data_IF_062665425968
#
_entry.id   IF_062665425968
#
_cell.length_a   1.000
_cell.length_b   1.000
_cell.length_c   1.000
_cell.angle_alpha   90.00
_cell.angle_beta   90.00
_cell.angle_gamma   90.00
#
_symmetry.space_group_name_H-M   'P 1'
#
loop_
_entity.id
_entity.type
_entity.pdbx_description
1 polymer ?
#
# COMPACT_ATOMS: atom_id res chain seq x y z
N UNK A 1 -6.13 10.20 27.34
CA UNK A 1 -6.78 9.05 27.10
C UNK A 1 -5.76 8.17 27.97
N UNK A 2 -6.18 7.27 29.15
CA UNK A 2 -5.05 6.41 29.82
C UNK A 2 -5.79 4.89 29.31
N UNK A 3 -4.72 3.72 28.26
CA UNK A 3 -5.22 3.11 28.21
C UNK A 3 -4.62 1.88 29.07
N UNK A 4 -5.25 0.39 29.13
CA UNK A 4 -4.67 -0.45 29.94
C UNK A 4 -5.28 -2.00 29.52
N UNK A 5 -4.53 -2.82 29.55
CA UNK A 5 -5.11 -4.62 28.32
C UNK A 5 -5.32 -5.47 29.98
N UNK A 6 -6.08 -6.44 29.34
CA UNK A 6 -5.85 -7.47 30.25
C UNK A 6 -5.16 -8.35 29.62
N UNK A 7 -5.19 -10.21 30.48
CA UNK A 7 -3.74 -10.76 29.96
C UNK A 7 -4.70 -11.62 28.27
N UNK A 8 -5.72 -11.48 27.93
CA UNK A 8 -5.78 -11.54 27.02
C UNK A 8 -5.59 -10.79 25.69
N UNK A 9 -4.51 -9.27 25.96
CA UNK A 9 -4.58 -7.96 25.50
C UNK A 9 -5.59 -7.36 24.75
N UNK A 10 -6.54 -7.50 25.42
CA UNK A 10 -7.81 -6.84 24.82
C UNK A 10 -7.92 -5.17 26.11
N UNK A 11 -8.06 -4.24 24.78
CA UNK A 11 -7.42 -2.75 25.44
C UNK A 11 -8.75 -2.04 25.65
N UNK A 12 -8.44 -1.64 27.07
CA UNK A 12 -9.79 -0.49 27.57
C UNK A 12 -9.08 0.91 27.76
N UNK A 13 -9.93 1.82 27.16
CA UNK A 13 -9.45 3.02 27.25
C UNK A 13 -10.36 3.75 28.17
N UNK A 14 -9.70 4.51 28.95
CA UNK A 14 -10.47 5.53 30.29
C UNK A 14 -10.21 6.82 29.39
N UNK A 15 -11.10 7.95 29.79
CA UNK A 15 -11.01 9.47 30.05
C UNK A 15 -9.12 9.35 31.08
N UNK A 16 -8.70 10.60 30.98
CA UNK A 16 -7.38 10.87 32.04
C UNK A 16 -7.71 11.76 33.10
N UNK A 17 -8.64 11.79 33.45
CA UNK A 17 -9.97 12.05 34.98
C UNK A 17 -10.61 11.47 35.05
N UNK A 18 -10.41 10.16 34.74
CA UNK A 18 -11.43 8.89 35.03
C UNK A 18 -10.79 8.63 36.40
N UNK A 19 -11.94 8.34 37.06
CA UNK A 19 -11.02 7.89 38.91
C UNK A 19 -10.73 6.56 39.02
N UNK A 20 -9.54 6.07 39.32
CA UNK A 20 -9.32 5.02 39.35
C UNK A 20 -9.80 3.81 40.15
N UNK A 21 -11.00 3.90 41.09
CA UNK A 21 -12.17 3.27 41.21
C UNK A 21 -12.84 2.80 39.89
N UNK A 22 -13.36 3.05 39.13
CA UNK A 22 -13.81 2.79 37.55
C UNK A 22 -12.91 1.68 37.11
N UNK A 23 -11.50 1.40 37.10
CA UNK A 23 -10.92 0.47 36.45
C UNK A 23 -10.67 -0.89 36.96
N UNK A 24 -11.04 -1.76 36.02
CA UNK A 24 -11.29 -2.84 36.49
C UNK A 24 -10.14 -3.51 36.91
N UNK A 25 -9.66 -4.15 38.06
CA UNK A 25 -8.61 -5.03 39.30
C UNK A 25 -8.52 -6.09 37.98
N UNK A 26 -6.99 -6.07 37.93
CA UNK A 26 -6.09 -7.08 37.21
C UNK A 26 -6.24 -6.22 35.79
N UNK A 27 -6.23 -5.57 35.39
CA UNK A 27 -5.77 -4.47 34.16
C UNK A 27 -4.03 -3.78 34.27
N UNK A 28 -3.36 -3.66 33.18
CA UNK A 28 -2.38 -3.42 33.21
C UNK A 28 -2.25 -1.82 32.35
N UNK A 29 -1.70 -0.59 32.76
CA UNK A 29 -1.55 0.51 32.13
C UNK A 29 -0.56 0.18 30.79
N UNK A 30 -0.73 0.63 29.97
CA UNK A 30 0.30 0.68 28.67
C UNK A 30 -0.39 1.77 27.85
N UNK A 31 1.42 2.20 27.11
CA UNK A 31 1.20 3.76 26.48
C UNK A 31 0.09 3.86 25.34
N UNK A 32 -0.57 5.04 24.75
CA UNK A 32 -0.87 5.28 23.81
C UNK A 32 -0.11 4.04 22.27
N UNK A 33 1.16 4.05 22.62
CA UNK A 33 1.84 3.32 21.39
C UNK A 33 1.46 2.05 21.42
N UNK A 34 1.51 1.15 22.62
CA UNK A 34 0.86 0.14 22.72
C UNK A 34 -0.22 0.07 22.50
N UNK A 35 -0.89 0.53 23.08
CA UNK A 35 -2.54 0.27 22.80
C UNK A 35 -2.98 0.33 21.33
N UNK A 36 -2.29 1.03 20.39
CA UNK A 36 -2.34 1.44 18.92
C UNK A 36 -1.49 0.10 18.14
N UNK A 37 -0.27 -0.47 18.79
CA UNK A 37 0.29 -1.27 18.13
C UNK A 37 -0.74 -2.80 18.54
N UNK A 38 -1.71 -3.28 19.19
CA UNK A 38 -2.26 -3.97 19.68
C UNK A 38 -3.74 -3.85 18.89
N UNK A 39 -4.03 -3.09 18.70
CA UNK A 39 -5.45 -2.63 17.85
C UNK A 39 -5.30 -2.59 16.42
N UNK A 40 -3.96 -2.10 16.04
CA UNK A 40 -3.50 -2.16 14.74
C UNK A 40 -1.90 -2.59 14.38
N UNK A 41 -1.62 -4.01 14.35
CA UNK A 41 -0.32 -4.51 14.72
C UNK A 41 0.28 -3.72 13.43
N UNK A 42 1.83 -3.43 12.94
CA UNK A 42 2.34 -3.32 11.95
C UNK A 42 2.24 -4.89 11.08
N UNK A 43 2.05 -4.72 9.85
CA UNK A 43 2.04 -5.45 8.66
C UNK A 43 3.38 -6.29 8.65
N UNK A 44 3.31 -7.86 8.64
CA UNK A 44 4.69 -8.47 8.70
C UNK A 44 5.23 -8.34 7.77
N UNK A 45 6.91 -8.60 7.03
CA UNK A 45 7.49 -8.60 5.86
C UNK A 45 6.52 -8.92 5.14
N UNK A 46 6.07 -10.57 4.99
CA UNK A 46 5.49 -11.51 4.57
C UNK A 46 4.26 -10.87 3.76
N UNK A 47 3.25 -10.35 4.88
CA UNK A 47 2.08 -9.46 4.49
C UNK A 47 2.59 -8.45 2.99
N UNK A 48 3.70 -7.50 3.24
CA UNK A 48 4.17 -6.03 2.63
C UNK A 48 4.94 -6.75 1.74
N UNK A 49 5.20 -7.75 1.62
CA UNK A 49 5.84 -8.75 0.17
C UNK A 49 4.43 -8.84 -0.64
N UNK A 50 3.56 -9.53 0.12
CA UNK A 50 2.25 -9.82 -1.06
C UNK A 50 1.47 -8.28 -1.22
N UNK A 51 1.02 -7.67 -0.36
CA UNK A 51 0.86 -6.01 -0.68
C UNK A 51 1.80 -5.37 -2.12
N UNK A 52 2.99 -5.48 -2.43
CA UNK A 52 4.04 -5.32 -3.01
C UNK A 52 3.65 -5.92 -4.19
N UNK A 53 3.76 -7.34 -4.35
CA UNK A 53 3.19 -7.71 -5.81
C UNK A 53 1.82 -7.88 -6.13
N UNK A 54 0.79 -7.41 -5.18
CA UNK A 54 -0.08 -7.64 -5.86
C UNK A 54 -0.50 -5.98 -6.10
N UNK A 55 -0.24 -5.38 -5.73
CA UNK A 55 0.59 -3.81 -6.56
C UNK A 55 1.46 -4.04 -7.76
N UNK A 56 1.90 -4.74 -7.93
CA UNK A 56 3.27 -5.06 -9.30
C UNK A 56 2.00 -5.57 -10.11
N UNK A 57 1.29 -6.18 -9.96
CA UNK A 57 0.34 -7.26 -10.48
C UNK A 57 -1.20 -5.96 -11.23
N UNK A 58 -1.52 -5.22 -10.24
CA UNK A 58 -2.37 -3.74 -10.90
C UNK A 58 -1.83 -2.49 -11.61
N UNK A 59 -0.69 -2.38 -11.40
CA UNK A 59 0.42 -1.37 -12.33
C UNK A 59 0.72 -1.91 -13.47
N UNK A 60 0.52 -3.60 -13.67
CA UNK A 60 1.25 -3.65 -14.74
C UNK A 60 -0.08 -4.38 -16.07
N UNK A 61 -1.23 -4.35 -15.27
CA UNK A 61 -2.34 -4.41 -15.95
C UNK A 61 -2.54 -2.92 -16.39
N UNK A 62 -2.71 -2.00 -15.71
CA UNK A 62 -2.84 -0.68 -16.29
C UNK A 62 -1.76 -0.92 -17.31
N UNK A 63 -0.62 -0.81 -17.14
CA UNK A 63 0.47 -0.57 -18.49
C UNK A 63 0.28 -1.44 -19.50
N UNK A 64 -0.73 -2.45 -19.36
CA UNK A 64 -0.90 -3.40 -20.33
C UNK A 64 -2.09 -3.01 -21.66
N UNK A 65 -3.19 -2.22 -20.47
CA UNK A 65 -4.06 -1.32 -20.83
C UNK A 65 -3.76 -0.39 -22.07
N UNK A 66 -2.72 0.54 -21.28
CA UNK A 66 -2.51 1.62 -22.31
C UNK A 66 -1.64 1.38 -23.43
N UNK A 67 -0.65 0.02 -23.35
CA UNK A 67 -0.02 -0.35 -24.21
C UNK A 67 -1.16 -0.49 -25.20
N UNK A 68 -1.91 -1.60 -24.95
CA UNK A 68 -2.65 -2.14 -26.22
C UNK A 68 -3.28 -1.23 -27.02
N UNK A 69 -4.31 -0.38 -26.30
CA UNK A 69 -4.94 0.57 -27.61
C UNK A 69 -4.29 1.57 -28.20
N UNK A 70 -2.88 2.25 -27.82
CA UNK A 70 -2.02 2.79 -28.56
C UNK A 70 -1.35 2.05 -29.15
N UNK A 71 -0.79 0.79 -29.50
CA UNK A 71 -0.35 -0.16 -30.41
C UNK A 71 -1.03 -0.57 -31.26
N UNK A 72 -2.52 -0.61 -31.29
CA UNK A 72 -3.56 -0.82 -31.68
C UNK A 72 -3.58 0.28 -33.25
N UNK A 73 -3.38 1.98 -32.66
CA UNK A 73 -3.56 2.73 -33.27
C UNK A 73 -2.50 2.87 -34.46
N UNK A 74 -1.03 2.48 -33.55
CA UNK A 74 0.19 2.43 -34.31
C UNK A 74 -0.29 1.46 -35.50
N UNK A 75 -0.35 -0.10 -34.92
CA UNK A 75 -0.43 -0.74 -35.98
C UNK A 75 -1.62 -0.61 -37.27
N UNK A 76 -2.57 0.32 -36.90
CA UNK A 76 -3.56 0.92 -38.21
C UNK A 76 -3.06 2.12 -38.58
N UNK A 77 -1.54 2.19 -38.46
CA UNK A 77 -1.11 3.59 -38.85
C UNK A 77 -2.13 5.22 -38.93
N UNK A 78 -2.58 5.08 -37.51
CA UNK A 78 -3.68 6.67 -37.29
C UNK A 78 -3.21 7.03 -36.02
N UNK A 79 -1.76 6.47 -35.09
CA UNK A 79 -1.67 6.90 -33.97
C UNK A 79 -0.66 8.75 -34.43
N UNK A 80 -1.48 9.34 -33.17
CA UNK A 80 -0.59 10.73 -33.28
C UNK A 80 1.20 10.48 -32.90
N UNK A 81 1.46 11.71 -33.33
CA UNK A 81 2.88 11.62 -32.58
C UNK A 81 3.13 11.45 -31.02
N UNK A 82 2.24 12.16 -30.24
CA UNK A 82 1.96 12.21 -28.63
C UNK A 82 1.91 10.21 -28.35
N UNK A 83 0.59 9.85 -29.05
CA UNK A 83 0.12 8.61 -28.84
C UNK A 83 1.47 7.34 -28.89
N UNK A 84 2.38 7.64 -30.03
CA UNK A 84 3.70 7.26 -30.31
C UNK A 84 4.73 7.13 -28.89
N UNK A 85 5.32 8.45 -28.66
CA UNK A 85 5.75 8.75 -28.08
C UNK A 85 5.61 8.10 -26.61
N UNK A 86 4.03 8.37 -26.03
CA UNK A 86 3.55 7.18 -24.43
C UNK A 86 3.54 5.97 -25.06
N UNK A 87 3.26 5.53 -26.28
CA UNK A 87 3.36 4.20 -25.57
C UNK A 87 4.74 3.40 -25.90
N UNK A 88 5.88 4.33 -26.10
CA UNK A 88 7.18 4.17 -25.84
C UNK A 88 7.68 4.00 -24.34
N UNK A 89 6.98 5.53 -23.70
CA UNK A 89 7.07 5.74 -22.22
C UNK A 89 6.42 4.25 -21.55
N UNK A 90 5.38 3.72 -22.03
CA UNK A 90 4.30 2.76 -21.12
C UNK A 90 5.22 1.31 -21.14
N UNK A 91 5.80 1.37 -22.57
CA UNK A 91 6.83 0.12 -23.25
C UNK A 91 7.94 0.04 -21.75
N UNK A 92 8.37 1.00 -21.64
CA UNK A 92 9.76 1.31 -20.58
C UNK A 92 9.30 1.22 -19.43
N UNK A 93 8.46 1.74 -18.96
CA UNK A 93 7.54 2.02 -17.88
C UNK A 93 7.25 0.44 -16.89
N UNK A 94 6.88 -0.61 -18.09
CA UNK A 94 6.31 -1.97 -17.95
C UNK A 94 7.49 -2.94 -17.64
N UNK A 95 8.71 -2.77 -18.20
CA UNK A 95 9.73 -3.41 -18.46
C UNK A 95 10.49 -3.24 -17.26
N UNK A 96 10.61 -1.74 -16.11
CA UNK A 96 11.20 -1.30 -15.46
C UNK A 96 9.90 -2.13 -14.14
N UNK A 97 9.15 -2.14 -14.16
CA UNK A 97 7.76 -2.33 -13.40
C UNK A 97 8.34 -3.99 -13.30
N UNK A 98 8.75 -4.20 -14.42
CA UNK A 98 8.82 -5.79 -14.24
C UNK A 98 10.13 -6.52 -13.56
N UNK A 99 10.90 -5.50 -13.53
CA UNK A 99 12.20 -5.72 -12.70
C UNK A 99 12.63 -5.47 -11.14
N UNK A 100 11.13 -4.66 -10.47
CA UNK A 100 10.96 -3.87 -9.46
C UNK A 100 11.03 -5.48 -8.35
N UNK A 101 11.91 -5.25 -7.37
CA UNK A 101 12.19 -6.40 -6.14
C UNK A 101 10.59 -5.96 -4.86
N UNK A 102 10.15 -7.28 -5.23
CA UNK A 102 9.15 -6.45 -4.25
C UNK A 102 9.07 -7.16 -2.98
N UNK A 103 10.26 -7.58 -2.20
CA UNK A 103 10.70 -7.17 -1.02
C UNK A 103 11.52 -5.88 -0.51
N UNK A 104 11.88 -5.05 -1.50
CA UNK A 104 12.19 -4.01 -1.24
C UNK A 104 12.30 -3.10 -2.16
N UNK A 105 10.49 -2.66 -2.69
CA UNK A 105 10.48 -2.27 -4.00
C UNK A 105 10.51 -0.55 -3.84
N UNK A 106 11.61 -0.06 -5.15
CA UNK A 106 11.55 1.13 -5.78
C UNK A 106 10.39 1.23 -7.42
N UNK A 107 9.34 1.30 -7.09
CA UNK A 107 8.50 2.28 -8.02
C UNK A 107 8.96 2.69 -9.33
N UNK A 108 8.94 2.63 -10.29
CA UNK A 108 8.92 3.21 -11.44
C UNK A 108 8.20 4.86 -11.37
N UNK A 109 8.30 5.83 -12.30
CA UNK A 109 7.21 6.99 -12.01
C UNK A 109 6.26 6.66 -13.34
N UNK A 110 4.83 6.48 -13.03
CA UNK A 110 4.13 6.67 -14.80
C UNK A 110 4.38 7.74 -15.25
N UNK A 111 4.07 7.13 -16.50
CA UNK A 111 4.13 8.26 -17.70
C UNK A 111 3.16 9.06 -17.30
N UNK A 112 3.56 9.92 -18.28
CA UNK A 112 2.38 11.26 -18.23
C UNK A 112 1.34 11.33 -19.32
N UNK A 113 0.37 11.00 -18.85
CA UNK A 113 -0.41 11.19 -20.33
C UNK A 113 -1.12 12.60 -20.62
N UNK A 114 -0.55 13.14 -21.94
CA UNK A 114 -0.82 14.20 -22.22
C UNK A 114 -2.36 15.00 -22.69
#
# INVERSE_FOLDING_TARGET
MKYFKNIKNEIYAFEDDADDEYILPGLVSITEEEATTLLNPPLTKKQLIALAEDKKLQLRAAADAEISWRQDALDAGIATDEETSELEEWRKYRVLLMRVDTSNPEWPELPKLG
#
